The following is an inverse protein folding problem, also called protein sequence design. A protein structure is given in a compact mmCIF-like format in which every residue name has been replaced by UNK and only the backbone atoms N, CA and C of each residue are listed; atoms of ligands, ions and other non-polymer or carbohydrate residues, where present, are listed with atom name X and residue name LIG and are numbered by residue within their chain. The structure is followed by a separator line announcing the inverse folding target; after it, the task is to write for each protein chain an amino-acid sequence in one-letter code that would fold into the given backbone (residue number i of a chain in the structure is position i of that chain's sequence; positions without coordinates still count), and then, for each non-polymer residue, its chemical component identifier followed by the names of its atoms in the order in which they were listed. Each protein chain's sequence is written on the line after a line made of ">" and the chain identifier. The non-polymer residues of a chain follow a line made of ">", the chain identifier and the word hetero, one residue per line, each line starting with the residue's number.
data_IF_597594615418
#
_entry.id   IF_597594615418
#
_cell.length_a   1.000
_cell.length_b   1.000
_cell.length_c   1.000
_cell.angle_alpha   90.00
_cell.angle_beta   90.00
_cell.angle_gamma   90.00
#
_symmetry.space_group_name_H-M   'P 1'
#
loop_
_entity.id
_entity.type
_entity.pdbx_description
1 polymer ?
#
# COMPACT_ATOMS: atom_id res chain seq x y z
N UNK A 1 -5.78 -5.55 15.70
CA UNK A 1 -4.70 -4.86 17.10
C UNK A 1 -4.98 -3.86 17.27
N UNK A 2 -5.26 -2.65 16.80
CA UNK A 2 -5.12 -1.01 16.60
C UNK A 2 -6.84 -0.71 17.88
N UNK A 3 -7.69 -1.15 16.35
CA UNK A 3 -9.29 -1.22 17.11
C UNK A 3 -9.17 -1.64 18.44
N UNK A 4 -8.80 -2.60 18.64
CA UNK A 4 -8.95 -3.32 19.99
C UNK A 4 -8.50 -2.57 20.98
N UNK A 5 -7.21 -1.91 21.00
CA UNK A 5 -6.50 -1.16 21.73
C UNK A 5 -7.05 0.35 21.97
N UNK A 6 -7.85 0.72 21.09
CA UNK A 6 -8.73 1.59 20.99
C UNK A 6 -10.37 1.65 21.49
N UNK A 7 -10.79 0.73 21.31
CA UNK A 7 -12.17 0.54 21.93
C UNK A 7 -11.84 0.29 23.79
N UNK A 8 -10.73 -0.27 24.25
CA UNK A 8 -10.23 0.08 25.55
C UNK A 8 -10.25 1.21 26.34
N UNK A 9 -10.43 1.11 27.53
CA UNK A 9 -10.64 2.30 28.18
C UNK A 9 -9.04 3.02 28.43
N UNK A 10 -9.15 4.32 28.51
CA UNK A 10 -7.83 4.84 28.83
C UNK A 10 -6.79 4.17 29.97
N UNK A 11 -7.13 3.87 30.72
CA UNK A 11 -6.19 3.34 31.84
C UNK A 11 -5.73 2.10 31.36
N UNK A 12 -6.65 1.29 30.59
CA UNK A 12 -6.44 -0.35 30.21
C UNK A 12 -5.49 -0.39 28.96
N UNK A 13 -5.37 0.99 28.38
CA UNK A 13 -4.40 0.91 27.20
C UNK A 13 -2.62 0.69 27.34
N UNK A 14 -2.43 -0.46 26.60
CA UNK A 14 -1.09 -0.71 26.69
C UNK A 14 -0.16 -0.59 25.39
N UNK A 15 0.27 0.62 24.88
CA UNK A 15 0.78 1.22 23.89
C UNK A 15 1.71 0.23 23.75
N UNK A 16 2.60 -0.61 24.38
CA UNK A 16 3.83 -1.35 24.23
C UNK A 16 3.15 -2.64 23.61
N UNK A 17 2.23 -3.58 24.16
CA UNK A 17 1.99 -4.41 23.79
C UNK A 17 1.11 -4.15 22.47
N UNK A 18 0.55 -3.08 21.91
CA UNK A 18 0.05 -2.51 20.38
C UNK A 18 1.55 -2.22 19.98
N UNK A 19 2.48 -1.54 20.36
CA UNK A 19 3.90 -1.85 19.40
C UNK A 19 4.32 -3.39 19.02
N UNK A 20 4.10 -4.32 19.93
CA UNK A 20 4.98 -5.65 19.96
C UNK A 20 3.97 -6.87 19.14
N UNK A 21 2.61 -6.06 18.84
CA UNK A 21 1.60 -6.81 18.24
C UNK A 21 2.37 -6.50 16.55
N UNK A 22 1.97 -5.26 16.52
CA UNK A 22 1.65 -4.86 14.85
C UNK A 22 3.03 -4.98 14.73
N UNK A 23 4.63 -4.10 14.77
CA UNK A 23 5.41 -4.02 14.68
C UNK A 23 6.11 -5.39 13.70
N UNK A 24 6.27 -6.42 14.19
CA UNK A 24 6.31 -7.72 13.26
C UNK A 24 5.29 -8.16 11.54
N UNK A 25 4.16 -7.47 11.93
CA UNK A 25 3.63 -7.44 10.94
C UNK A 25 4.17 -6.73 10.02
N UNK A 26 4.32 -5.32 10.26
CA UNK A 26 4.41 -3.74 9.57
C UNK A 26 5.92 -4.78 8.48
N UNK A 27 6.99 -5.06 9.45
CA UNK A 27 7.98 -5.79 9.01
C UNK A 27 8.13 -6.46 8.02
N UNK A 28 6.83 -7.51 7.99
CA UNK A 28 6.46 -8.28 7.19
C UNK A 28 5.83 -7.68 5.70
N UNK A 29 4.84 -6.72 5.94
CA UNK A 29 4.66 -6.44 4.88
C UNK A 29 5.83 -5.22 3.61
N UNK A 30 6.27 -4.89 4.44
CA UNK A 30 6.90 -4.30 3.87
C UNK A 30 8.34 -5.20 3.06
N UNK A 31 8.39 -5.98 3.92
CA UNK A 31 9.56 -7.32 3.10
C UNK A 31 8.37 -7.71 1.40
N UNK A 32 7.13 -8.08 1.84
CA UNK A 32 6.60 -8.35 0.65
C UNK A 32 6.17 -7.34 -0.39
N UNK A 33 6.36 -5.84 -0.26
CA UNK A 33 5.45 -4.66 -1.07
C UNK A 33 7.06 -4.63 -1.45
N UNK A 34 8.47 -4.81 -0.48
CA UNK A 34 9.77 -4.67 -1.71
C UNK A 34 10.28 -5.64 -2.57
N UNK A 35 9.70 -6.97 -2.29
CA UNK A 35 10.02 -8.05 -3.52
C UNK A 35 8.80 -8.32 -4.31
N UNK A 36 7.59 -7.98 -4.00
CA UNK A 36 6.47 -6.92 -5.30
C UNK A 36 6.99 -6.50 -5.88
N UNK A 37 7.52 -4.76 -5.84
CA UNK A 37 8.14 -3.93 -6.10
C UNK A 37 9.37 -4.51 -7.27
N UNK A 38 10.19 -5.28 -6.69
CA UNK A 38 11.34 -5.95 -7.60
C UNK A 38 10.90 -7.07 -8.47
N UNK A 39 10.02 -8.31 -8.50
CA UNK A 39 9.34 -8.75 -9.59
C UNK A 39 8.73 -7.86 -10.53
N UNK A 40 7.73 -6.55 -10.26
CA UNK A 40 7.12 -5.49 -11.48
C UNK A 40 8.63 -5.11 -12.06
N UNK A 41 9.46 -4.44 -11.22
CA UNK A 41 10.40 -3.77 -12.24
C UNK A 41 11.33 -4.71 -12.71
N UNK A 42 11.57 -6.19 -12.36
CA UNK A 42 11.97 -6.85 -13.27
C UNK A 42 11.50 -7.51 -14.18
N UNK A 43 10.11 -7.83 -13.90
CA UNK A 43 9.13 -7.74 -15.51
C UNK A 43 9.08 -6.84 -16.63
N UNK A 44 9.42 -5.73 -15.78
CA UNK A 44 9.12 -4.41 -17.33
C UNK A 44 10.43 -3.83 -17.12
N UNK A 45 11.71 -4.01 -17.26
CA UNK A 45 13.02 -3.04 -16.70
C UNK A 45 12.81 -1.70 -17.27
N UNK A 46 12.58 -2.03 -18.16
CA UNK A 46 12.43 -0.53 -19.77
C UNK A 46 11.03 0.09 -19.31
N UNK A 47 10.09 -0.30 -18.89
CA UNK A 47 8.49 0.09 -18.79
C UNK A 47 8.05 0.17 -20.26
N UNK A 48 8.54 -1.01 -21.25
CA UNK A 48 7.97 -0.96 -22.36
C UNK A 48 6.64 -1.73 -22.63
N UNK A 49 6.29 -2.47 -21.47
CA UNK A 49 5.08 -3.50 -21.12
C UNK A 49 3.96 -2.27 -20.58
N UNK A 50 4.09 -1.27 -19.50
CA UNK A 50 3.40 -0.57 -18.72
C UNK A 50 3.13 1.12 -20.08
N UNK A 51 4.20 1.05 -20.80
CA UNK A 51 3.93 2.18 -21.51
C UNK A 51 2.88 1.70 -22.73
N UNK A 52 3.29 0.33 -23.33
CA UNK A 52 2.28 -0.23 -24.21
C UNK A 52 1.03 -0.36 -24.18
N UNK A 53 0.64 -0.61 -22.11
CA UNK A 53 -0.67 -0.71 -21.94
C UNK A 53 -1.52 0.50 -21.62
N UNK A 54 -0.75 1.48 -21.06
CA UNK A 54 -1.08 2.72 -21.31
C UNK A 54 -1.42 3.64 -22.29
N UNK A 55 -0.79 3.43 -23.73
CA UNK A 55 -1.23 3.59 -24.90
C UNK A 55 -2.59 3.00 -25.33
N UNK A 56 -2.74 1.69 -25.09
CA UNK A 56 -3.71 0.73 -25.45
C UNK A 56 -5.00 1.38 -24.56
N UNK A 57 -4.76 1.47 -22.94
CA UNK A 57 -6.20 2.67 -22.68
C UNK A 57 -6.42 3.67 -22.99
N UNK A 58 -5.25 4.46 -23.42
CA UNK A 58 -5.82 5.68 -23.88
C UNK A 58 -6.15 5.75 -25.22
N UNK A 59 -6.33 4.95 -26.14
CA UNK A 59 -6.71 4.23 -27.28
C UNK A 59 -8.31 3.70 -27.03
N UNK A 60 -8.84 2.90 -26.34
CA UNK A 60 -9.68 2.44 -25.68
C UNK A 60 -9.34 1.26 -26.56
N UNK A 61 -8.52 0.86 -25.91
CA UNK A 61 -7.88 -0.62 -26.78
C UNK A 61 -7.21 -1.49 -25.63
N UNK A 62 -7.55 -1.44 -24.48
CA UNK A 62 -7.44 -2.39 -23.45
C UNK A 62 -7.47 -3.75 -23.69
N UNK A 63 -6.57 -4.35 -23.79
CA UNK A 63 -6.98 -5.70 -23.12
C UNK A 63 -7.84 -6.51 -22.14
N UNK A 64 -8.61 -7.37 -22.11
CA UNK A 64 -9.21 -8.07 -21.00
C UNK A 64 -8.11 -7.88 -19.69
N UNK A 65 -6.64 -8.34 -19.74
CA UNK A 65 -5.63 -8.63 -18.79
C UNK A 65 -5.27 -7.38 -18.69
N UNK A 66 -5.14 -6.53 -19.09
CA UNK A 66 -4.72 -5.10 -18.62
C UNK A 66 -5.87 -4.59 -17.84
N UNK A 67 -7.05 -4.36 -18.13
CA UNK A 67 -7.63 -4.33 -17.07
C UNK A 67 -7.95 -5.00 -16.20
N UNK A 68 -7.50 -6.30 -16.09
CA UNK A 68 -7.95 -6.96 -14.67
C UNK A 68 -6.78 -6.00 -13.96
N UNK A 69 -5.19 -5.86 -14.69
CA UNK A 69 -4.22 -5.44 -13.66
C UNK A 69 -4.74 -4.27 -13.48
N UNK A 70 -5.34 -3.41 -14.08
CA UNK A 70 -5.72 -1.89 -13.53
C UNK A 70 -6.65 -1.48 -12.38
N UNK A 71 -7.62 -3.22 -12.53
CA UNK A 71 -8.47 -3.06 -10.92
C UNK A 71 -7.41 -3.49 -9.95
N UNK A 72 -6.66 -4.50 -10.20
CA UNK A 72 -6.15 -5.20 -9.11
C UNK A 72 -4.87 -4.01 -8.52
N UNK A 73 -4.63 -3.36 -9.24
CA UNK A 73 -3.67 -1.70 -8.70
C UNK A 73 -4.57 -0.91 -7.96
N UNK A 74 -5.99 -0.69 -8.81
CA UNK A 74 -6.74 -0.12 -7.68
C UNK A 74 -7.21 -0.24 -7.07
N UNK A 75 -7.91 -1.37 -6.67
CA UNK A 75 -7.90 -1.75 -5.11
C UNK A 75 -6.85 -1.99 -4.29
N UNK A 76 -5.70 -1.66 -4.91
CA UNK A 76 -4.03 -2.51 -4.12
C UNK A 76 -4.28 -0.87 -3.24
N UNK A 77 -4.04 0.56 -4.07
CA UNK A 77 -3.93 1.43 -3.82
C UNK A 77 -5.56 1.85 -2.58
N UNK A 78 -6.38 1.61 -3.16
CA UNK A 78 -7.44 1.91 -2.09
C UNK A 78 -7.47 0.89 -0.79
N UNK A 79 -7.29 0.00 -0.77
CA UNK A 79 -7.70 -0.68 -0.15
C UNK A 79 -6.00 -0.47 1.28
N UNK A 80 -4.86 -0.86 0.50
CA UNK A 80 -3.77 -1.19 1.40
C UNK A 80 -3.13 0.46 1.65
N UNK A 81 -3.22 1.13 0.68
CA UNK A 81 -2.51 2.53 0.56
C UNK A 81 -3.75 3.63 2.06
N UNK A 82 -5.45 2.71 1.82
CA UNK A 82 -6.49 3.29 2.50
C UNK A 82 -5.86 2.58 3.69
N UNK A 83 -5.91 1.40 4.08
CA UNK A 83 -5.47 0.81 5.61
C UNK A 83 -4.03 1.99 6.26
N UNK A 84 -2.89 1.79 5.40
CA UNK A 84 -1.83 2.73 5.84
C UNK A 84 -2.43 3.73 6.60
N UNK A 85 -2.94 4.62 5.71
CA UNK A 85 -3.87 6.25 5.95
C UNK A 85 -4.60 5.89 7.46
N UNK A 86 -5.82 5.11 7.25
CA UNK A 86 -5.98 5.27 8.65
C UNK A 86 -5.62 4.82 9.62
N UNK A 87 -4.76 3.15 9.89
CA UNK A 87 -3.49 3.12 10.70
C UNK A 87 -2.58 4.68 11.60
N UNK A 88 -2.49 5.28 10.48
CA UNK A 88 -1.49 6.60 11.03
C UNK A 88 -2.28 7.27 11.77
N UNK A 89 -3.18 7.39 11.02
CA UNK A 89 -4.40 8.62 11.58
C UNK A 89 -5.08 8.05 12.94
N UNK A 90 -5.38 6.71 13.46
CA UNK A 90 -5.48 5.86 14.51
C UNK A 90 -4.60 6.23 15.64
N UNK A 91 -3.37 5.99 15.28
CA UNK A 91 -1.70 5.92 16.33
C UNK A 91 -1.92 7.49 16.54
N UNK A 92 -2.28 8.17 16.34
CA UNK A 92 -2.33 9.89 17.10
C UNK A 92 -2.76 10.14 18.34
N UNK A 93 -4.11 8.76 18.65
CA UNK A 93 -4.37 8.75 19.93
C UNK A 93 -3.28 8.07 20.75
N UNK A 94 -1.93 7.71 20.25
CA UNK A 94 -1.04 6.88 20.90
C UNK A 94 0.28 7.19 20.77
N UNK A 95 0.50 8.30 21.70
CA UNK A 95 1.74 8.77 21.18
C UNK A 95 3.15 7.94 21.32
N UNK A 96 3.28 6.73 22.35
CA UNK A 96 4.29 5.98 21.86
C UNK A 96 4.49 5.05 21.01
N UNK A 97 3.35 4.71 20.62
CA UNK A 97 3.13 3.67 19.62
C UNK A 97 2.93 4.27 18.25
N UNK A 98 2.68 5.48 18.15
CA UNK A 98 3.05 6.48 17.08
C UNK A 98 4.42 6.44 16.40
N UNK A 99 5.50 6.92 17.26
CA UNK A 99 6.86 7.12 17.40
C UNK A 99 7.42 5.70 17.06
N UNK A 100 7.10 4.56 17.45
CA UNK A 100 7.80 3.32 17.49
C UNK A 100 7.08 2.82 16.30
N UNK A 101 5.88 2.67 15.58
CA UNK A 101 5.61 2.25 14.18
C UNK A 101 5.34 3.04 13.36
N UNK A 102 4.76 4.70 13.39
CA UNK A 102 4.74 5.54 12.07
C UNK A 102 5.91 5.25 11.01
N UNK A 103 7.04 5.19 11.26
CA UNK A 103 8.39 5.27 10.45
C UNK A 103 7.99 3.94 9.73
N UNK A 104 7.11 3.27 10.42
CA UNK A 104 7.37 1.82 9.35
C UNK A 104 6.35 1.85 8.47
N UNK A 105 4.95 2.38 9.44
CA UNK A 105 3.90 2.73 8.23
C UNK A 105 4.18 3.53 7.10
N UNK A 106 5.45 4.60 7.26
CA UNK A 106 5.67 5.53 6.53
C UNK A 106 6.37 4.74 5.43
N UNK A 107 7.52 3.33 5.72
CA UNK A 107 8.22 2.93 4.90
C UNK A 107 7.48 2.11 4.13
N UNK A 108 6.09 1.67 4.26
CA UNK A 108 5.05 0.75 3.00
C UNK A 108 5.02 1.87 1.80
N UNK A 109 4.84 3.33 1.83
CA UNK A 109 4.41 4.31 1.31
C UNK A 109 5.26 4.07 0.17
N UNK A 110 6.64 3.92 -0.19
CA UNK A 110 7.42 4.56 -1.09
C UNK A 110 7.53 3.43 -2.11
N UNK A 111 7.24 1.48 -1.66
CA UNK A 111 7.01 0.41 -2.52
C UNK A 111 5.90 0.66 -3.03
N UNK A 112 5.03 0.86 -2.31
CA UNK A 112 3.46 0.66 -3.09
C UNK A 112 3.45 1.93 -4.13
N UNK A 113 3.58 3.49 -3.94
CA UNK A 113 3.86 4.11 -5.42
C UNK A 113 5.08 3.33 -6.33
N UNK A 114 5.64 3.04 -6.06
CA UNK A 114 6.68 2.30 -7.23
C UNK A 114 6.16 1.37 -7.88
N UNK A 115 4.88 0.40 -6.69
CA UNK A 115 4.58 -1.09 -7.49
C UNK A 115 2.95 0.05 -8.74
N UNK A 116 2.45 0.68 -8.04
CA UNK A 116 1.57 1.42 -8.83
C UNK A 116 1.81 2.58 -10.16
N UNK A 117 2.78 3.19 -9.38
CA UNK A 117 3.54 3.76 -11.14
C UNK A 117 4.60 3.02 -12.39
N UNK A 118 4.76 1.76 -11.94
CA UNK A 118 5.54 0.76 -12.65
C UNK A 118 4.64 -0.17 -13.45
N UNK A 119 3.39 -0.33 -13.05
CA UNK A 119 2.55 -0.88 -13.29
C UNK A 119 1.52 0.27 -14.32
N UNK A 120 1.04 1.03 -13.90
CA UNK A 120 -0.26 1.93 -13.50
C UNK A 120 -0.34 3.66 -13.36
N UNK A 121 0.45 4.39 -14.41
CA UNK A 121 -0.23 5.75 -15.05
C UNK A 121 -1.74 4.96 -16.12
N UNK A 122 -1.99 3.80 -15.72
CA UNK A 122 -3.39 3.17 -16.06
C UNK A 122 -4.58 3.78 -15.61
N UNK A 123 -4.34 4.10 -14.20
CA UNK A 123 -5.40 4.89 -13.27
C UNK A 123 -6.22 5.97 -13.68
N UNK A 124 -5.58 7.00 -14.27
CA UNK A 124 -5.92 8.25 -14.88
C UNK A 124 -6.88 8.16 -16.22
N UNK A 125 -6.50 6.61 -17.07
CA UNK A 125 -7.89 6.48 -18.04
C UNK A 125 -8.83 5.63 -17.68
N UNK A 126 -9.11 5.07 -16.27
CA UNK A 126 -10.03 4.04 -16.06
C UNK A 126 -10.93 4.15 -15.06
N UNK A 127 -10.96 5.66 -14.27
CA UNK A 127 -11.06 6.43 -13.37
C UNK A 127 -12.39 7.74 -13.80
N UNK A 128 -12.54 7.56 -15.61
CA UNK A 128 -13.20 8.25 -16.08
C UNK A 128 -14.55 7.48 -16.53
#
# INVERSE_FOLDING_TARGET
>A
HIENMDSRKEEDRNEQELVDAVKPLLIQAEKILNETQGMVKGADPENKISNKAKRHVQAHKATPEEQRLAEALKVMVEEVGGTIEWARNKLDSFPKAKRDLGPLLDALGQPLTQIVAGVGMLLAGVLN
#
